data_IF_806645402764
#
_entry.id   IF_806645402764
#
_cell.length_a   1.000
_cell.length_b   1.000
_cell.length_c   1.000
_cell.angle_alpha   90.00
_cell.angle_beta   90.00
_cell.angle_gamma   90.00
#
_symmetry.space_group_name_H-M   'P 1'
#
loop_
_entity.id
_entity.type
_entity.pdbx_description
1 polymer ?
#
# COMPACT_ATOMS: atom_id res chain seq x y z
N UNK A 1 -35.04 59.33 -17.46
CA UNK A 1 -34.49 58.40 -18.44
C UNK A 1 -34.54 56.94 -17.36
N UNK A 2 -35.51 56.20 -18.12
CA UNK A 2 -35.75 54.98 -17.52
C UNK A 2 -35.40 53.85 -18.51
N UNK A 3 -33.86 53.01 -18.30
CA UNK A 3 -33.91 51.68 -18.97
C UNK A 3 -34.43 50.64 -18.79
N UNK A 4 -35.45 50.03 -19.26
CA UNK A 4 -35.88 48.79 -19.05
C UNK A 4 -34.61 47.72 -18.80
N UNK A 5 -34.78 46.69 -17.80
CA UNK A 5 -34.17 45.54 -17.94
C UNK A 5 -35.03 44.41 -18.39
N UNK A 6 -35.16 44.09 -19.52
CA UNK A 6 -35.53 43.26 -20.05
C UNK A 6 -35.20 41.51 -19.34
N UNK A 7 -35.96 41.03 -18.37
CA UNK A 7 -35.74 39.60 -17.95
C UNK A 7 -36.15 38.72 -18.95
N UNK A 8 -35.36 37.82 -19.78
CA UNK A 8 -35.96 36.71 -20.71
C UNK A 8 -36.57 35.37 -19.68
N UNK A 9 -37.46 35.83 -19.52
CA UNK A 9 -38.44 34.30 -19.10
C UNK A 9 -38.83 34.01 -20.28
N UNK A 10 -38.05 32.19 -20.44
CA UNK A 10 -38.22 31.37 -21.37
C UNK A 10 -39.53 30.69 -21.57
N UNK A 11 -40.34 30.73 -22.40
CA UNK A 11 -41.84 29.61 -22.34
C UNK A 11 -41.55 28.27 -22.13
N UNK A 12 -42.78 27.68 -21.44
CA UNK A 12 -42.52 26.43 -20.53
C UNK A 12 -42.23 25.78 -21.46
N UNK A 13 -42.33 25.47 -22.85
CA UNK A 13 -41.77 24.87 -23.89
C UNK A 13 -40.02 24.65 -24.13
N UNK A 14 -39.88 25.88 -24.15
CA UNK A 14 -38.49 26.52 -24.63
C UNK A 14 -37.32 25.58 -23.19
N UNK A 15 -37.78 25.67 -21.43
CA UNK A 15 -37.00 25.16 -20.56
C UNK A 15 -37.03 23.89 -20.56
N UNK A 16 -38.28 22.75 -21.05
CA UNK A 16 -38.71 21.48 -21.30
C UNK A 16 -37.47 20.67 -21.99
N UNK A 17 -37.51 21.44 -23.17
CA UNK A 17 -36.49 21.02 -24.57
C UNK A 17 -34.74 21.19 -23.93
N UNK A 18 -34.33 22.14 -23.31
CA UNK A 18 -33.22 22.45 -22.82
C UNK A 18 -32.99 21.46 -21.84
N UNK A 19 -33.74 21.28 -21.21
CA UNK A 19 -33.63 19.84 -19.81
C UNK A 19 -33.33 18.70 -20.52
N UNK A 20 -34.15 18.18 -21.55
CA UNK A 20 -33.71 16.82 -22.31
C UNK A 20 -33.07 16.93 -23.46
N UNK A 21 -32.44 18.04 -23.45
CA UNK A 21 -30.72 17.97 -24.16
C UNK A 21 -29.67 18.14 -23.40
N UNK A 22 -29.95 18.64 -21.98
CA UNK A 22 -28.77 18.37 -20.97
C UNK A 22 -28.48 17.12 -20.62
N UNK A 23 -29.54 16.07 -20.44
CA UNK A 23 -29.77 15.04 -20.08
C UNK A 23 -28.94 14.13 -21.34
N UNK A 24 -29.53 14.61 -22.61
CA UNK A 24 -28.95 13.59 -23.76
C UNK A 24 -27.81 13.78 -23.96
N UNK A 25 -27.03 14.57 -23.29
CA UNK A 25 -25.71 14.97 -23.90
C UNK A 25 -24.72 14.77 -22.72
N UNK A 26 -25.73 14.40 -21.46
CA UNK A 26 -24.59 13.59 -20.73
C UNK A 26 -24.83 12.37 -20.81
N UNK A 27 -25.84 11.60 -21.11
CA UNK A 27 -26.29 9.71 -21.51
C UNK A 27 -25.29 9.95 -22.60
N UNK A 28 -24.81 10.94 -23.62
CA UNK A 28 -23.95 9.99 -24.59
C UNK A 28 -22.67 10.49 -23.80
N UNK A 29 -21.93 11.44 -23.06
CA UNK A 29 -20.90 11.53 -22.47
C UNK A 29 -20.66 10.23 -21.43
N UNK A 30 -21.84 9.09 -20.83
CA UNK A 30 -21.40 8.48 -19.54
C UNK A 30 -21.75 7.02 -20.91
N UNK A 31 -21.74 7.12 -21.75
CA UNK A 31 -21.64 5.88 -22.75
C UNK A 31 -20.18 5.09 -22.70
N UNK A 32 -19.79 3.89 -22.79
CA UNK A 32 -18.59 3.49 -22.15
C UNK A 32 -17.53 3.46 -23.73
N UNK A 33 -18.44 3.40 -24.94
CA UNK A 33 -17.66 3.75 -25.70
C UNK A 33 -16.98 5.77 -26.21
N UNK A 34 -17.66 6.91 -25.31
CA UNK A 34 -17.78 8.00 -25.53
C UNK A 34 -16.25 8.24 -25.70
N UNK A 35 -15.74 8.71 -27.25
CA UNK A 35 -14.41 9.45 -26.98
C UNK A 35 -15.01 11.12 -26.77
N UNK A 36 -13.74 11.47 -26.52
CA UNK A 36 -13.85 12.88 -25.86
C UNK A 36 -13.93 13.51 -27.77
N UNK A 37 -14.70 14.49 -27.39
CA UNK A 37 -15.40 15.21 -28.97
C UNK A 37 -15.57 16.54 -28.31
N UNK A 38 -15.08 17.39 -29.85
CA UNK A 38 -15.45 18.70 -29.87
C UNK A 38 -17.52 19.13 -30.17
N UNK A 39 -17.70 20.58 -29.67
CA UNK A 39 -18.53 20.91 -29.80
C UNK A 39 -19.45 20.84 -31.37
N UNK A 40 -18.53 20.64 -32.81
CA UNK A 40 -18.82 20.15 -33.90
C UNK A 40 -19.12 18.90 -34.05
N UNK A 41 -18.44 17.86 -33.57
CA UNK A 41 -18.91 16.52 -33.53
C UNK A 41 -19.70 15.62 -32.81
N UNK A 42 -20.60 16.72 -31.38
CA UNK A 42 -21.18 16.32 -30.50
C UNK A 42 -22.56 16.86 -31.17
N UNK A 43 -22.42 18.23 -32.16
CA UNK A 43 -23.97 18.36 -32.94
C UNK A 43 -24.10 17.50 -33.86
N UNK A 44 -22.84 16.81 -34.52
CA UNK A 44 -23.03 16.16 -35.46
C UNK A 44 -24.06 14.97 -35.39
N UNK A 45 -23.57 14.27 -33.98
CA UNK A 45 -23.72 12.71 -33.23
C UNK A 45 -24.99 13.17 -33.16
N UNK A 46 -25.70 14.29 -32.40
CA UNK A 46 -26.68 14.40 -31.92
C UNK A 46 -27.62 15.16 -33.43
N UNK A 47 -27.25 14.96 -34.13
CA UNK A 47 -27.98 15.28 -35.52
C UNK A 47 -28.23 17.01 -35.61
N UNK A 48 -27.70 17.81 -34.88
CA UNK A 48 -28.53 19.08 -34.83
C UNK A 48 -27.56 19.99 -35.94
N UNK A 49 -28.50 20.80 -36.81
CA UNK A 49 -28.30 21.58 -37.06
C UNK A 49 -29.21 23.07 -37.07
N UNK A 50 -28.60 24.17 -38.20
CA UNK A 50 -28.95 25.75 -37.98
C UNK A 50 -28.97 26.35 -36.50
N UNK A 51 -30.13 26.71 -36.06
CA UNK A 51 -30.30 27.70 -34.86
C UNK A 51 -30.40 26.37 -34.14
N UNK A 52 -30.13 25.60 -33.63
CA UNK A 52 -30.25 24.46 -32.94
C UNK A 52 -28.55 24.42 -32.13
N UNK A 53 -27.64 24.65 -33.51
CA UNK A 53 -26.35 25.03 -32.61
C UNK A 53 -25.85 25.45 -31.50
N UNK A 54 -26.47 26.96 -31.46
CA UNK A 54 -26.44 27.68 -30.50
C UNK A 54 -27.12 27.61 -29.36
N UNK A 55 -28.80 26.52 -29.54
CA UNK A 55 -28.77 26.16 -28.30
C UNK A 55 -28.16 25.10 -27.38
N UNK A 56 -27.19 24.39 -28.41
CA UNK A 56 -26.15 23.07 -27.73
C UNK A 56 -25.40 23.69 -27.30
N UNK A 57 -24.79 24.82 -28.02
CA UNK A 57 -23.28 25.96 -27.05
C UNK A 57 -24.22 26.39 -25.60
N UNK A 58 -24.96 27.01 -25.25
CA UNK A 58 -25.96 26.93 -23.73
C UNK A 58 -26.05 26.04 -22.91
N UNK A 59 -26.42 24.48 -23.68
CA UNK A 59 -26.26 23.52 -22.90
C UNK A 59 -25.36 23.26 -22.17
N UNK A 60 -24.27 22.90 -23.29
CA UNK A 60 -22.81 22.96 -23.26
C UNK A 60 -22.02 24.15 -21.83
N UNK A 61 -22.11 25.50 -22.28
CA UNK A 61 -22.09 25.93 -21.53
C UNK A 61 -23.06 25.67 -19.86
N UNK A 62 -24.00 26.00 -19.98
CA UNK A 62 -24.90 25.70 -18.29
C UNK A 62 -24.29 24.15 -17.66
N UNK A 63 -24.08 23.26 -18.50
CA UNK A 63 -23.03 22.13 -18.16
C UNK A 63 -22.04 21.97 -17.64
N UNK A 64 -21.11 22.98 -18.03
CA UNK A 64 -19.88 23.51 -17.49
C UNK A 64 -19.77 24.17 -16.63
N UNK A 65 -21.02 25.37 -16.13
CA UNK A 65 -20.93 25.88 -15.23
C UNK A 65 -21.45 25.08 -14.17
N UNK A 66 -22.16 24.04 -13.71
CA UNK A 66 -22.49 22.93 -13.11
C UNK A 66 -21.46 22.48 -12.87
N UNK A 67 -20.44 22.26 -13.47
CA UNK A 67 -18.94 21.30 -13.22
C UNK A 67 -19.67 19.67 -13.62
N UNK A 68 -20.56 19.63 -14.88
CA UNK A 68 -20.74 18.19 -14.95
C UNK A 68 -20.35 17.86 -15.99
N UNK A 69 -19.58 18.80 -17.03
CA UNK A 69 -18.60 17.97 -17.78
C UNK A 69 -17.53 19.69 -17.82
N UNK A 70 -16.09 18.96 -18.47
CA UNK A 70 -15.28 20.37 -18.69
C UNK A 70 -14.56 19.97 -20.28
N UNK A 71 -13.91 21.27 -20.92
CA UNK A 71 -13.16 20.77 -21.91
C UNK A 71 -11.97 20.87 -21.61
N UNK A 72 -11.26 20.05 -22.07
CA UNK A 72 -9.47 19.45 -21.87
C UNK A 72 -9.00 20.76 -23.16
N UNK A 73 -7.45 20.80 -22.56
CA UNK A 73 -7.00 21.72 -23.47
C UNK A 73 -6.75 21.75 -24.87
N UNK A 74 -7.57 20.76 -25.54
CA UNK A 74 -7.52 20.42 -27.03
C UNK A 74 -9.03 20.75 -27.01
N UNK A 75 -9.64 21.22 -26.40
CA UNK A 75 -11.14 22.17 -26.33
C UNK A 75 -12.56 20.89 -27.07
N UNK A 76 -12.00 19.85 -26.29
CA UNK A 76 -12.68 18.22 -26.29
C UNK A 76 -13.30 18.31 -24.76
N UNK A 77 -14.82 18.30 -24.87
CA UNK A 77 -15.55 17.62 -23.71
C UNK A 77 -15.23 16.37 -23.11
N UNK A 78 -15.13 16.72 -21.68
CA UNK A 78 -15.02 15.03 -20.71
C UNK A 78 -15.90 15.75 -19.51
N UNK A 79 -16.17 14.62 -18.77
CA UNK A 79 -16.74 13.99 -17.69
C UNK A 79 -15.70 14.62 -16.79
N UNK A 80 -16.32 15.76 -15.94
CA UNK A 80 -15.11 16.33 -14.53
C UNK A 80 -14.50 14.67 -13.72
N UNK A 81 -13.24 14.86 -13.84
CA UNK A 81 -12.03 13.43 -13.12
C UNK A 81 -13.28 13.10 -12.33
N UNK A 82 -13.39 11.75 -12.84
CA UNK A 82 -14.21 10.92 -11.58
C UNK A 82 -13.62 10.92 -10.29
N UNK A 83 -14.41 10.87 -9.39
CA UNK A 83 -13.96 10.64 -8.09
C UNK A 83 -12.78 10.01 -7.34
N UNK A 84 -11.96 10.34 -6.96
CA UNK A 84 -10.44 9.99 -6.51
C UNK A 84 -11.15 9.42 -5.42
N UNK A 85 -10.19 8.02 -4.96
CA UNK A 85 -10.38 6.60 -3.65
C UNK A 85 -9.01 7.37 -3.27
N UNK A 86 -8.76 6.80 -2.18
CA UNK A 86 -7.98 6.39 -1.71
C UNK A 86 -7.43 4.73 -0.65
N UNK A 87 -6.57 3.83 -1.28
CA UNK A 87 -6.60 2.58 -0.68
C UNK A 87 -5.09 1.86 -0.45
N UNK A 88 -4.60 1.26 -0.35
CA UNK A 88 -3.77 0.42 -0.20
C UNK A 88 -4.09 -1.06 -1.19
N UNK A 89 -2.59 -0.52 -2.00
CA UNK A 89 -2.69 -1.62 -2.97
C UNK A 89 -2.07 -3.00 -2.81
N UNK A 90 -2.22 -3.56 -3.55
CA UNK A 90 -2.07 -5.18 -3.04
C UNK A 90 -1.64 -6.03 -4.36
N UNK A 91 -0.15 -5.95 -4.94
CA UNK A 91 0.04 -6.80 -5.85
C UNK A 91 -0.05 -7.50 -6.06
N UNK A 92 0.00 -8.59 -7.25
CA UNK A 92 0.57 -10.28 -7.00
C UNK A 92 1.66 -10.57 -8.16
N UNK A 93 2.41 -11.79 -8.24
CA UNK A 93 3.47 -12.31 -9.54
C UNK A 93 2.79 -12.01 -10.98
N UNK A 94 1.66 -12.18 -11.46
CA UNK A 94 1.40 -11.79 -12.57
C UNK A 94 1.21 -10.68 -13.12
N UNK A 95 1.65 -9.33 -12.20
CA UNK A 95 1.30 -7.77 -12.56
C UNK A 95 0.41 -7.00 -12.15
N UNK A 96 -0.95 -7.86 -11.71
CA UNK A 96 -2.08 -6.71 -11.55
C UNK A 96 -2.26 -7.24 -10.00
N UNK A 97 -3.40 -6.12 -9.59
CA UNK A 97 -3.56 -6.21 -8.25
C UNK A 97 -4.93 -5.86 -7.71
N UNK A 98 -5.14 -5.45 -6.63
CA UNK A 98 -6.48 -5.01 -5.85
C UNK A 98 -5.93 -3.74 -4.87
N UNK A 99 -6.53 -2.89 -5.03
CA UNK A 99 -6.79 -1.56 -4.35
C UNK A 99 -8.10 -1.93 -2.81
N UNK A 100 -7.97 -1.93 -1.69
CA UNK A 100 -8.59 -2.00 -0.79
C UNK A 100 -9.17 -0.46 -0.26
N UNK A 101 -10.10 0.16 -0.73
CA UNK A 101 -10.33 1.17 -0.08
C UNK A 101 -11.46 0.90 1.43
N UNK A 102 -11.11 1.80 2.72
CA UNK A 102 -11.90 1.91 3.69
C UNK A 102 -13.30 2.57 3.41
N UNK A 103 -14.45 1.99 3.90
CA UNK A 103 -15.88 2.00 3.96
C UNK A 103 -16.58 1.29 2.57
N UNK A 104 -15.55 0.85 1.60
CA UNK A 104 -15.87 0.27 0.31
C UNK A 104 -16.26 -1.35 0.73
N UNK A 105 -17.58 -1.66 0.03
CA UNK A 105 -17.51 -2.90 0.09
C UNK A 105 -16.50 -3.95 -0.97
N UNK A 106 -15.49 -4.73 -0.97
CA UNK A 106 -15.08 -5.37 -1.63
C UNK A 106 -14.05 -3.95 -2.47
N UNK A 107 -13.25 -5.19 -3.09
CA UNK A 107 -11.77 -4.34 -3.58
C UNK A 107 -11.49 -3.77 -5.40
N UNK A 108 -11.66 -2.97 -5.61
CA UNK A 108 -11.32 -2.42 -6.81
C UNK A 108 -9.93 -2.51 -7.40
N UNK A 109 -10.54 -4.16 -8.68
CA UNK A 109 -9.29 -4.58 -9.43
C UNK A 109 -8.41 -3.83 -10.21
N UNK A 110 -7.36 -3.70 -10.11
CA UNK A 110 -5.97 -3.35 -10.89
C UNK A 110 -5.20 -3.96 -12.09
N UNK A 111 -5.65 -3.54 -13.06
CA UNK A 111 -4.80 -4.21 -14.37
C UNK A 111 -3.17 -4.12 -14.33
N UNK A 112 -2.22 -5.36 -14.77
CA UNK A 112 -0.67 -4.65 -14.61
C UNK A 112 -0.76 -3.15 -15.56
N UNK A 113 -1.56 -3.20 -16.61
CA UNK A 113 -1.39 -1.61 -16.88
C UNK A 113 -1.56 -0.39 -16.38
N UNK A 114 -2.48 -0.62 -15.48
CA UNK A 114 -3.41 0.62 -14.97
C UNK A 114 -2.59 0.46 -13.17
N UNK A 115 -1.52 0.03 -12.77
CA UNK A 115 -0.79 0.25 -11.63
C UNK A 115 -0.08 1.46 -11.00
N UNK A 116 -0.04 1.84 -12.42
CA UNK A 116 1.12 3.39 -12.17
C UNK A 116 2.37 3.36 -11.73
N UNK A 117 3.01 1.82 -11.81
CA UNK A 117 4.11 1.83 -10.79
C UNK A 117 3.56 1.23 -9.54
N UNK A 118 2.89 0.98 -8.91
CA UNK A 118 2.80 0.86 -7.62
C UNK A 118 3.01 -0.22 -7.13
N UNK A 119 3.69 -0.41 -6.42
CA UNK A 119 4.36 -1.78 -5.56
C UNK A 119 3.41 -2.52 -4.14
N UNK A 120 3.30 -3.64 -4.12
CA UNK A 120 2.49 -4.21 -2.75
C UNK A 120 2.63 -3.62 -1.59
N UNK A 121 1.69 -2.86 -1.03
CA UNK A 121 1.71 -1.92 -0.07
C UNK A 121 1.27 -0.91 0.19
N UNK A 122 1.50 -0.26 -0.94
CA UNK A 122 1.70 1.14 -1.24
C UNK A 122 0.18 2.04 -1.20
N UNK A 123 -0.09 3.13 -0.91
CA UNK A 123 -0.88 3.82 -0.56
C UNK A 123 -1.45 4.70 -1.45
N UNK A 124 -2.50 4.58 -2.38
CA UNK A 124 -2.51 5.18 -3.95
C UNK A 124 -3.71 5.79 -3.68
N UNK A 125 -3.79 7.14 -4.65
CA UNK A 125 -4.99 7.31 -4.95
C UNK A 125 -5.48 6.92 -5.96
N UNK A 126 -6.78 6.62 -6.85
CA UNK A 126 -7.36 5.76 -7.88
C UNK A 126 -8.77 6.21 -7.90
N UNK A 127 -8.68 5.92 -9.13
CA UNK A 127 -9.92 6.40 -10.21
C UNK A 127 -10.91 4.68 -10.29
N UNK A 128 -12.31 4.86 -9.81
CA UNK A 128 -13.06 3.32 -10.33
C UNK A 128 -13.68 3.85 -11.80
N UNK A 129 -13.20 3.02 -12.15
CA UNK A 129 -13.53 2.84 -13.96
C UNK A 129 -15.04 2.62 -14.30
N UNK A 130 -15.25 1.38 -13.46
CA UNK A 130 -16.30 0.37 -13.84
C UNK A 130 -16.66 -0.32 -12.12
N UNK A 131 -17.65 0.11 -11.48
CA UNK A 131 -18.31 -0.43 -10.48
C UNK A 131 -18.71 -2.23 -10.57
N UNK A 132 -18.79 -3.07 -9.36
CA UNK A 132 -19.11 -4.09 -9.95
C UNK A 132 -20.21 -4.51 -10.05
N UNK A 133 -20.55 -5.22 -11.17
CA UNK A 133 -21.92 -6.08 -11.39
C UNK A 133 -22.11 -7.37 -10.25
N UNK A 134 -22.98 -7.46 -10.44
CA UNK A 134 -23.64 -8.51 -8.73
C UNK A 134 -22.65 -9.52 -9.23
N UNK A 135 -22.00 -9.95 -8.50
CA UNK A 135 -20.47 -11.66 -8.35
C UNK A 135 -19.49 -10.84 -9.20
N UNK A 136 -19.59 -9.57 -9.54
CA UNK A 136 -18.15 -9.43 -10.12
C UNK A 136 -17.63 -7.98 -9.23
N UNK A 137 -16.43 -8.39 -9.68
CA UNK A 137 -15.39 -6.89 -8.79
C UNK A 137 -15.72 -5.26 -9.92
N UNK A 138 -15.33 -4.78 -8.97
CA UNK A 138 -14.68 -3.04 -9.85
C UNK A 138 -13.58 -3.04 -10.24
N UNK A 139 -13.17 -2.31 -11.18
CA UNK A 139 -12.33 -2.23 -12.09
C UNK A 139 -12.09 -0.60 -12.15
N UNK A 140 -10.16 -0.28 -12.00
CA UNK A 140 -9.97 0.92 -11.93
C UNK A 140 -8.57 1.13 -12.20
N UNK A 141 -7.98 2.16 -12.09
CA UNK A 141 -6.58 2.78 -11.99
C UNK A 141 -6.11 3.29 -11.44
N UNK A 142 -4.96 3.43 -10.91
CA UNK A 142 -3.89 4.63 -9.95
C UNK A 142 -3.60 5.43 -10.89
N UNK A 143 -3.84 6.64 -10.26
CA UNK A 143 -3.50 8.29 -10.71
C UNK A 143 -2.52 8.40 -10.29
N UNK A 144 -2.50 7.71 -8.78
CA UNK A 144 -0.51 8.74 -8.26
C UNK A 144 -0.58 7.44 -7.24
N UNK A 145 0.99 7.09 -6.92
CA UNK A 145 1.07 6.81 -5.35
C UNK A 145 1.32 7.65 -4.69
N UNK A 146 1.09 7.72 -3.23
CA UNK A 146 0.76 8.81 -2.31
C UNK A 146 1.84 8.42 -1.22
N UNK A 147 2.43 6.73 -1.13
CA UNK A 147 3.25 6.55 0.02
C UNK A 147 3.47 5.33 -0.21
N UNK A 148 5.03 5.02 -0.46
CA UNK A 148 5.39 4.15 -0.81
C UNK A 148 5.84 2.92 0.22
N UNK A 149 5.44 1.61 0.20
CA UNK A 149 5.51 0.92 1.46
C UNK A 149 6.91 -0.08 1.23
N UNK A 150 7.43 -0.03 0.15
CA UNK A 150 8.95 -0.90 0.25
C UNK A 150 9.98 0.24 -0.41
N UNK A 151 10.67 0.82 0.26
CA UNK A 151 11.78 1.60 0.53
C UNK A 151 12.99 0.44 0.05
N UNK A 152 12.93 -0.37 0.86
CA UNK A 152 13.82 -1.61 1.05
C UNK A 152 13.28 -2.71 0.66
N UNK A 153 14.01 -3.67 -0.78
CA UNK A 153 13.60 -4.97 -0.97
C UNK A 153 14.37 -6.01 -0.80
N UNK A 154 14.23 -7.05 -0.29
CA UNK A 154 15.14 -8.26 0.04
C UNK A 154 14.74 -8.98 -1.18
N UNK A 155 15.97 -9.29 -1.85
CA UNK A 155 15.91 -10.45 -2.94
C UNK A 155 16.71 -11.36 -3.27
N UNK A 156 16.87 -12.29 -4.33
CA UNK A 156 17.86 -13.10 -5.01
C UNK A 156 18.69 -12.00 -6.07
N UNK A 157 19.63 -11.63 -6.30
CA UNK A 157 20.52 -11.12 -7.16
C UNK A 157 21.04 -11.75 -7.98
N UNK A 158 20.63 -11.09 -9.36
CA UNK A 158 21.03 -12.32 -10.86
C UNK A 158 22.09 -10.73 -11.54
N UNK A 159 23.50 -11.20 -12.14
CA UNK A 159 24.14 -10.77 -12.68
C UNK A 159 24.00 -10.92 -14.42
N UNK A 160 23.75 -9.78 -15.17
CA UNK A 160 23.81 -9.84 -16.20
C UNK A 160 24.60 -8.69 -16.64
N UNK A 161 25.89 -9.44 -17.84
CA UNK A 161 27.58 -8.53 -18.11
C UNK A 161 27.79 -7.35 -17.37
N UNK A 162 27.15 -6.32 -17.53
CA UNK A 162 27.74 -4.96 -16.56
C UNK A 162 26.03 -4.60 -15.60
N UNK A 163 25.50 -5.50 -15.66
CA UNK A 163 23.78 -4.45 -14.93
C UNK A 163 23.95 -5.94 -14.18
N UNK A 164 22.59 -6.08 -13.10
CA UNK A 164 21.94 -6.96 -12.41
C UNK A 164 20.39 -6.69 -12.58
N UNK A 165 19.87 -7.94 -11.96
CA UNK A 165 18.66 -7.52 -11.38
C UNK A 165 18.58 -8.22 -10.38
N UNK A 166 17.74 -7.50 -9.37
CA UNK A 166 17.20 -8.28 -8.22
C UNK A 166 15.44 -9.02 -8.21
N UNK A 167 15.28 -10.61 -7.62
CA UNK A 167 14.24 -10.94 -7.69
C UNK A 167 13.38 -10.73 -6.91
N UNK A 168 12.68 -9.91 -6.20
CA UNK A 168 12.53 -9.86 -4.91
C UNK A 168 11.77 -11.15 -3.86
N UNK A 169 12.20 -11.49 -2.78
CA UNK A 169 11.09 -12.21 -2.45
C UNK A 169 10.33 -12.54 -2.05
N UNK A 170 9.29 -11.48 -1.88
CA UNK A 170 7.85 -10.39 -1.60
C UNK A 170 7.06 -11.34 -3.10
N UNK A 171 6.58 -12.15 -3.31
CA UNK A 171 6.37 -12.64 -4.62
C UNK A 171 4.80 -11.51 -4.91
N UNK A 172 4.12 -10.93 -3.96
CA UNK A 172 3.46 -10.18 -4.79
C UNK A 172 4.21 -8.57 -5.32
N UNK A 173 5.40 -8.57 -5.12
CA UNK A 173 6.17 -7.36 -5.79
C UNK A 173 6.39 -8.13 -7.10
N UNK A 174 5.65 -8.04 -8.23
CA UNK A 174 5.75 -8.87 -9.23
C UNK A 174 6.87 -8.50 -10.79
N UNK A 175 7.64 -7.52 -9.97
CA UNK A 175 8.74 -6.85 -11.12
C UNK A 175 9.85 -7.47 -10.53
N UNK A 176 10.94 -7.53 -10.84
CA UNK A 176 12.42 -7.05 -10.92
C UNK A 176 12.80 -6.18 -11.02
N UNK A 177 13.81 -5.89 -9.89
CA UNK A 177 14.53 -4.43 -9.39
C UNK A 177 15.78 -4.56 -10.25
N UNK A 178 15.84 -3.49 -11.22
CA UNK A 178 16.83 -3.28 -12.12
C UNK A 178 17.60 -2.76 -11.28
N UNK A 179 19.47 -3.36 -11.67
CA UNK A 179 20.47 -2.34 -10.69
C UNK A 179 21.37 -2.18 -11.49
N UNK A 180 21.74 -0.91 -11.80
CA UNK A 180 22.99 -0.30 -12.57
C UNK A 180 23.87 -0.67 -12.63
N UNK A 181 25.00 -1.12 -13.78
CA UNK A 181 26.34 -0.88 -13.60
C UNK A 181 26.72 0.19 -12.04
N UNK A 182 27.72 -0.67 -11.49
CA UNK A 182 28.24 -0.05 -10.49
C UNK A 182 27.84 0.10 -8.99
N UNK A 183 26.58 -0.14 -8.91
CA UNK A 183 25.34 -0.24 -7.72
C UNK A 183 25.36 -1.58 -7.05
N UNK A 184 25.57 -2.68 -7.33
CA UNK A 184 25.98 -4.05 -6.82
C UNK A 184 26.86 -4.23 -4.96
N UNK A 185 27.36 -3.33 -4.94
CA UNK A 185 28.05 -3.68 -4.10
C UNK A 185 29.24 -5.03 -4.08
N UNK A 186 28.96 -4.99 -5.68
CA UNK A 186 30.34 -6.58 -5.86
C UNK A 186 29.72 -8.01 -5.53
N UNK A 187 27.79 -7.93 -5.29
CA UNK A 187 27.00 -8.86 -5.62
C UNK A 187 27.56 -10.04 -6.68
N UNK A 188 27.09 -10.87 -6.27
CA UNK A 188 27.60 -12.07 -7.20
C UNK A 188 26.25 -13.34 -7.85
N UNK A 189 25.80 -13.68 -8.44
CA UNK A 189 24.86 -14.57 -8.69
C UNK A 189 24.78 -15.44 -7.67
N UNK A 190 23.56 -15.76 -7.25
CA UNK A 190 23.12 -16.49 -5.90
C UNK A 190 23.22 -15.80 -4.79
N UNK A 191 23.52 -14.70 -4.61
CA UNK A 191 23.60 -13.83 -3.57
C UNK A 191 22.18 -13.28 -2.93
N UNK A 192 21.58 -13.13 -1.78
CA UNK A 192 20.54 -12.57 -1.07
C UNK A 192 21.24 -11.45 -1.40
N UNK A 193 20.11 -10.36 -1.27
CA UNK A 193 20.73 -9.09 -1.02
C UNK A 193 19.33 -7.85 -0.67
N UNK A 194 19.64 -6.85 0.10
CA UNK A 194 18.56 -5.79 0.12
C UNK A 194 19.13 -4.62 -0.50
N UNK A 195 18.07 -3.96 -1.64
CA UNK A 195 18.48 -3.35 -2.49
C UNK A 195 17.18 -2.09 -1.92
N UNK A 196 18.02 -0.91 -2.23
CA UNK A 196 17.33 0.80 -1.45
C UNK A 196 16.94 0.68 -3.33
N UNK A 197 15.46 1.25 -3.41
CA UNK A 197 14.65 1.60 -4.91
C UNK A 197 14.85 3.23 -4.83
N UNK A 198 15.81 3.19 -6.16
CA UNK A 198 16.12 5.23 -6.12
C UNK A 198 15.17 5.05 -7.56
N UNK A 199 14.13 4.54 -8.44
CA UNK A 199 13.13 4.79 -8.77
C UNK A 199 12.37 3.34 -8.88
N UNK A 200 10.70 3.77 -8.72
CA UNK A 200 9.89 2.82 -8.75
C UNK A 200 9.40 2.44 -10.11
N UNK A 201 9.87 3.00 -11.39
CA UNK A 201 9.54 2.99 -12.33
C UNK A 201 8.31 3.11 -13.07
N UNK A 202 8.08 3.74 -14.29
CA UNK A 202 6.59 4.05 -14.36
C UNK A 202 6.34 3.17 -16.12
N UNK A 203 4.43 2.94 -15.83
CA UNK A 203 4.44 1.90 -16.85
C UNK A 203 4.72 0.55 -16.68
N UNK A 204 5.41 0.41 -18.03
CA UNK A 204 6.06 -1.10 -18.38
C UNK A 204 7.65 -0.80 -17.73
N UNK A 205 7.89 0.08 -17.49
CA UNK A 205 9.63 0.47 -17.17
C UNK A 205 9.83 -0.39 -15.51
N UNK A 206 10.73 -1.02 -15.21
CA UNK A 206 11.13 -1.98 -13.87
C UNK A 206 11.68 -0.94 -12.83
N UNK A 207 11.48 -1.05 -11.60
CA UNK A 207 12.26 -0.17 -10.78
C UNK A 207 13.15 -0.21 -10.98
N UNK A 208 14.29 0.52 -10.69
CA UNK A 208 15.82 0.40 -10.25
C UNK A 208 16.09 1.11 -9.01
N UNK A 209 17.79 0.30 -8.77
CA UNK A 209 17.75 0.35 -7.19
C UNK A 209 19.42 0.35 -6.94
N UNK A 210 19.82 0.29 -5.98
CA UNK A 210 20.82 0.16 -5.48
C UNK A 210 21.06 -1.11 -4.57
N UNK A 211 22.36 -2.10 -4.54
CA UNK A 211 22.37 -2.93 -3.50
C UNK A 211 22.88 -2.03 -1.82
N UNK A 212 22.76 -2.33 -0.93
CA UNK A 212 23.10 -1.60 0.29
C UNK A 212 23.53 -2.45 1.36
N UNK A 213 23.12 -3.50 0.89
CA UNK A 213 23.26 -4.96 1.53
C UNK A 213 23.63 -5.97 1.21
N UNK A 214 24.81 -7.13 1.06
CA UNK A 214 24.83 -8.31 0.60
C UNK A 214 24.03 -9.22 1.85
N UNK A 215 23.90 -9.92 2.03
CA UNK A 215 23.29 -10.85 3.32
C UNK A 215 23.87 -11.92 3.76
N UNK A 216 24.49 -12.85 2.23
CA UNK A 216 25.00 -13.87 1.68
C UNK A 216 24.77 -14.46 0.61
N UNK A 217 25.45 -15.43 0.15
CA UNK A 217 25.03 -16.67 -1.01
C UNK A 217 23.51 -17.51 -0.14
N UNK A 218 22.78 -17.61 -1.18
CA UNK A 218 21.63 -18.67 -0.86
C UNK A 218 22.00 -19.88 -0.63
N UNK A 219 22.88 -20.37 -0.47
CA UNK A 219 23.15 -22.02 -0.33
C UNK A 219 23.69 -22.19 1.64
N UNK A 220 24.35 -20.36 2.19
CA UNK A 220 25.11 -20.81 3.12
C UNK A 220 23.84 -20.71 4.32
N UNK A 221 24.24 -21.65 5.47
CA UNK A 221 23.15 -22.07 6.59
C UNK A 221 23.08 -20.42 7.16
N UNK A 222 22.22 -20.04 7.21
CA UNK A 222 21.01 -18.94 8.04
C UNK A 222 21.08 -17.72 7.01
N UNK A 223 21.00 -17.87 5.91
CA UNK A 223 20.62 -16.42 5.23
C UNK A 223 19.64 -16.55 4.73
N UNK A 224 18.70 -17.58 4.76
CA UNK A 224 17.20 -17.96 4.68
C UNK A 224 16.91 -16.89 5.54
N UNK A 225 17.25 -17.50 7.21
CA UNK A 225 16.65 -16.64 7.95
C UNK A 225 16.59 -15.27 7.87
N UNK A 226 17.91 -14.98 8.26
CA UNK A 226 18.37 -13.30 7.71
C UNK A 226 17.60 -12.30 6.77
N UNK A 227 17.58 -13.26 5.55
CA UNK A 227 16.57 -12.93 4.73
C UNK A 227 15.03 -12.59 4.93
N UNK A 228 14.64 -12.93 6.38
CA UNK A 228 12.90 -13.16 6.77
C UNK A 228 13.29 -12.09 7.86
N UNK A 229 14.27 -11.84 8.71
CA UNK A 229 14.49 -11.24 9.51
C UNK A 229 14.78 -9.35 8.67
N UNK A 230 15.21 -9.36 7.56
CA UNK A 230 15.48 -8.01 6.79
C UNK A 230 14.33 -7.73 6.24
N UNK A 231 13.55 -9.04 5.49
CA UNK A 231 12.19 -8.36 4.74
C UNK A 231 11.56 -8.09 5.85
N UNK A 232 11.27 -8.14 6.91
CA UNK A 232 10.37 -7.74 7.73
C UNK A 232 10.75 -6.33 8.79
N UNK A 233 11.79 -6.27 8.42
CA UNK A 233 12.49 -4.81 9.29
C UNK A 233 12.71 -5.58 10.73
N UNK A 234 12.41 -6.83 11.06
CA UNK A 234 13.04 -7.55 12.58
C UNK A 234 14.19 -6.90 13.23
N UNK A 235 13.69 -6.30 14.41
CA UNK A 235 15.02 -5.81 15.05
C UNK A 235 16.14 -6.90 14.75
N UNK A 236 17.38 -6.67 14.66
CA UNK A 236 18.89 -7.28 14.71
C UNK A 236 19.40 -7.18 15.86
N UNK A 237 20.73 -7.05 15.67
CA UNK A 237 21.29 -7.24 16.97
C UNK A 237 21.16 -5.66 18.36
N UNK A 238 21.09 -6.42 19.53
CA UNK A 238 21.10 -5.32 20.64
C UNK A 238 21.92 -4.51 20.10
N UNK A 239 21.49 -2.88 20.80
CA UNK A 239 22.21 -1.49 20.72
C UNK A 239 23.61 -1.58 21.23
N UNK A 240 24.59 -0.88 21.56
CA UNK A 240 25.84 -1.13 21.82
C UNK A 240 25.69 -0.46 23.34
N UNK A 241 24.66 0.31 23.40
CA UNK A 241 24.33 0.90 24.72
C UNK A 241 23.82 0.08 25.79
N UNK A 242 22.96 -0.42 25.18
CA UNK A 242 22.05 -2.64 25.92
C UNK A 242 23.05 -3.46 26.13
N UNK A 243 24.36 -3.48 25.42
CA UNK A 243 25.40 -4.35 25.98
C UNK A 243 26.27 -3.82 27.08
N UNK A 244 26.75 -2.65 26.70
CA UNK A 244 27.09 -2.15 27.71
C UNK A 244 26.73 -2.47 29.26
N UNK A 245 25.65 -2.09 29.02
CA UNK A 245 24.62 -2.02 30.38
C UNK A 245 24.48 -3.42 30.50
N UNK A 246 24.39 -4.24 30.04
CA UNK A 246 24.58 -5.89 30.47
C UNK A 246 26.13 -6.22 31.18
N UNK A 247 26.83 -5.50 30.51
CA UNK A 247 28.27 -5.95 31.15
C UNK A 247 28.59 -6.00 32.73
N UNK A 248 27.71 -4.92 33.34
CA UNK A 248 27.85 -4.96 34.44
C UNK A 248 26.62 -5.46 35.29
N UNK A 249 26.26 -6.05 35.27
CA UNK A 249 25.08 -7.41 35.93
C UNK A 249 25.78 -8.12 36.25
N UNK A 250 25.79 -8.21 37.48
CA UNK A 250 26.39 -9.64 38.02
C UNK A 250 25.87 -10.92 37.62
N UNK A 251 26.40 -12.14 37.47
CA UNK A 251 25.89 -13.47 37.12
C UNK A 251 25.22 -14.29 38.50
N UNK A 252 25.93 -13.63 39.29
CA UNK A 252 24.60 -13.85 40.47
C UNK A 252 23.89 -12.63 41.75
N UNK A 253 22.36 -12.71 42.32
CA UNK A 253 21.89 -12.09 42.66
C UNK A 253 22.42 -11.78 44.22
N UNK A 254 22.67 -10.22 44.12
CA UNK A 254 23.49 -9.61 45.31
C UNK A 254 22.60 -9.89 46.45
N UNK A 255 23.02 -9.36 47.77
CA UNK A 255 22.51 -9.51 48.94
C UNK A 255 21.66 -8.43 48.85
N UNK A 256 22.43 -7.42 48.45
CA UNK A 256 21.44 -6.07 48.63
C UNK A 256 20.22 -6.21 47.95
N UNK A 257 20.12 -6.86 46.85
CA UNK A 257 18.82 -7.37 46.02
C UNK A 257 17.73 -8.09 46.61
N UNK A 258 17.97 -8.80 47.64
CA UNK A 258 17.35 -9.67 48.35
C UNK A 258 16.35 -8.88 49.13
N UNK A 259 16.91 -7.55 49.56
CA UNK A 259 16.58 -6.93 50.85
C UNK A 259 15.17 -6.46 50.64
N UNK A 260 13.65 -6.74 51.46
CA UNK A 260 12.88 -6.95 51.49
C UNK A 260 11.62 -8.04 50.65
N UNK A 261 12.53 -8.90 49.86
CA UNK A 261 11.92 -9.75 49.66
C UNK A 261 11.47 -11.22 50.29
N UNK A 262 10.93 -12.06 50.07
CA UNK A 262 10.11 -12.99 50.75
C UNK A 262 11.03 -14.19 50.42
N UNK A 263 12.08 -14.90 51.57
CA UNK A 263 13.28 -15.71 51.32
C UNK A 263 12.09 -17.17 50.97
N UNK A 264 12.37 -17.67 49.75
CA UNK A 264 11.24 -18.74 49.98
C UNK A 264 12.17 -20.62 48.91
N UNK A 265 13.88 -20.01 49.04
CA UNK A 265 15.15 -21.21 48.70
C UNK A 265 14.41 -22.39 49.53
N UNK A 266 13.62 -22.63 50.37
CA UNK A 266 13.76 -23.62 51.22
C UNK A 266 12.77 -24.93 49.88
N UNK A 267 11.83 -24.01 49.73
CA UNK A 267 10.86 -24.42 49.10
C UNK A 267 11.25 -25.40 47.83
N UNK A 268 10.31 -26.73 47.42
CA UNK A 268 10.81 -27.67 46.15
C UNK A 268 10.39 -27.08 45.36
N UNK A 269 10.62 -25.99 44.41
CA UNK A 269 10.38 -25.08 43.26
C UNK A 269 10.93 -25.82 42.22
N UNK A 270 10.26 -26.20 40.76
CA UNK A 270 10.80 -27.39 39.76
C UNK A 270 10.10 -25.81 38.79
N UNK A 271 10.72 -25.94 37.70
CA UNK A 271 10.33 -25.72 36.10
C UNK A 271 10.11 -26.47 35.67
N UNK A 272 9.24 -26.63 34.49
CA UNK A 272 8.91 -28.20 33.40
C UNK A 272 9.00 -27.33 32.11
N UNK A 273 10.05 -27.61 31.73
CA UNK A 273 10.49 -26.94 30.05
C UNK A 273 10.90 -28.27 29.41
N UNK A 274 11.34 -27.46 27.76
CA UNK A 274 12.42 -28.48 26.75
C UNK A 274 13.27 -28.58 27.06
N UNK A 275 13.84 -29.73 26.63
CA UNK A 275 15.39 -30.29 26.63
C UNK A 275 16.37 -29.18 26.12
N UNK A 276 16.10 -28.16 25.35
CA UNK A 276 16.52 -26.99 24.96
C UNK A 276 16.57 -25.87 24.88
N UNK A 277 15.55 -26.04 26.29
CA UNK A 277 15.29 -24.35 26.65
C UNK A 277 16.37 -23.64 27.53
N UNK A 278 16.59 -22.82 27.25
CA UNK A 278 17.66 -21.71 28.01
C UNK A 278 16.82 -20.47 29.05
N UNK A 279 15.72 -20.21 28.85
CA UNK A 279 15.11 -19.06 29.40
C UNK A 279 14.04 -19.91 30.07
N UNK A 280 14.37 -20.20 31.33
CA UNK A 280 13.67 -20.89 32.24
C UNK A 280 12.53 -19.33 33.24
N UNK A 281 11.49 -18.75 32.44
CA UNK A 281 11.28 -17.84 33.63
C UNK A 281 9.84 -18.06 34.43
N UNK A 282 9.74 -19.22 34.47
CA UNK A 282 8.40 -19.55 35.58
C UNK A 282 9.09 -20.82 36.01
N UNK A 283 8.53 -21.20 37.26
CA UNK A 283 8.82 -21.99 38.74
C UNK A 283 7.74 -22.46 39.46
N UNK A 284 7.27 -23.42 39.74
CA UNK A 284 5.89 -24.01 40.35
C UNK A 284 6.63 -24.82 41.78
N UNK A 285 5.52 -24.34 42.65
CA UNK A 285 5.93 -25.31 43.93
C UNK A 285 4.39 -25.54 44.41
N UNK A 286 3.92 -27.04 44.39
CA UNK A 286 3.09 -27.40 45.35
C UNK A 286 3.47 -28.10 47.30
N UNK A 287 2.40 -27.58 47.90
CA UNK A 287 2.32 -27.59 49.16
C UNK A 287 0.99 -28.35 49.24
N UNK A 288 0.64 -29.86 50.13
CA UNK A 288 -0.31 -30.39 50.40
C UNK A 288 -0.55 -29.32 51.83
N UNK A 289 -1.88 -29.15 51.96
CA UNK A 289 -2.58 -28.43 52.70
C UNK A 289 -3.74 -29.30 54.01
N UNK A 290 -4.86 -28.71 54.91
CA UNK A 290 -5.15 -29.81 55.54
C UNK A 290 -6.65 -29.74 54.60
N UNK A 291 -7.06 -28.93 54.02
CA UNK A 291 -7.95 -28.74 52.63
C UNK A 291 -8.05 -28.69 51.32
N UNK A 292 -6.84 -29.21 51.10
CA UNK A 292 -6.62 -29.16 49.45
C UNK A 292 -4.69 -28.83 49.22
N UNK A 293 -4.16 -27.99 48.21
CA UNK A 293 -3.07 -27.90 47.63
C UNK A 293 -3.18 -26.57 47.59
N UNK A 294 -1.65 -26.05 47.98
CA UNK A 294 -1.40 -24.35 48.11
C UNK A 294 -0.26 -24.92 46.58
N UNK A 295 -0.59 -23.90 45.81
CA UNK A 295 0.06 -23.64 44.35
C UNK A 295 0.72 -22.16 44.52
N UNK A 296 1.95 -22.37 44.62
CA UNK A 296 3.10 -21.07 44.47
C UNK A 296 3.50 -21.15 42.82
N UNK A 297 3.06 -20.14 42.29
CA UNK A 297 3.96 -20.08 40.56
C UNK A 297 4.76 -18.67 40.66
N UNK A 298 5.74 -18.85 40.18
CA UNK A 298 7.07 -18.04 40.50
C UNK A 298 7.40 -17.31 39.09
N UNK A 299 7.68 -16.25 38.92
CA UNK A 299 7.69 -15.55 37.85
C UNK A 299 9.03 -15.03 37.90
N UNK A 300 10.40 -14.92 36.67
CA UNK A 300 11.33 -14.81 36.41
C UNK A 300 10.83 -12.48 36.82
N UNK A 301 11.81 -12.10 37.55
CA UNK A 301 11.41 -10.37 37.54
C UNK A 301 12.19 -9.54 37.41
N UNK A 302 12.16 -9.91 35.78
CA UNK A 302 12.52 -8.96 34.60
C UNK A 302 12.61 -7.72 35.27
N UNK A 303 11.68 -7.34 35.39
CA UNK A 303 11.40 -5.56 35.43
C UNK A 303 12.22 -4.94 36.53
N UNK A 304 12.79 -6.01 37.49
CA UNK A 304 14.27 -5.23 38.19
C UNK A 304 15.37 -5.10 37.23
N UNK A 305 15.63 -5.93 36.50
CA UNK A 305 16.64 -5.52 35.58
C UNK A 305 16.30 -4.33 33.80
N UNK A 306 15.48 -4.52 34.43
CA UNK A 306 14.94 -3.59 33.16
C UNK A 306 13.97 -2.52 33.11
N UNK A 307 14.87 -1.23 33.47
CA UNK A 307 13.47 -0.39 34.35
C UNK A 307 13.85 1.09 33.30
#
# INVERSE_FOLDING_TARGET
MKKHVTGYEPRLQSREKFLERRETVLAIMKDKNYRPMRRRDLAVLMNVSGPEKDALAEVLASLEEDGLIQANRRGKYVLPGAEKETGVYSGNAKGFGFVTVEGRNGDVFISMENTGGALHGDTVELVVDREAAPGGKAEGHITAVLEHANEEIVGLYEKTKNYGFVLPDNPKIGRDIFIPAGCSMGAKNGHKVVVHITDFGRGRENPSGEVIRIIGHLNEPGVDVQSVVEAHHLPGEFPEAVLEEIRDIPDVVLPEETEGRLDLRDLVTVTIDGDDSKDLDDAVTIERTEGGYRLGVHIADVSHYVK
#
